data_IF_590798453931
#
_entry.id   IF_590798453931
#
_cell.length_a   1.000
_cell.length_b   1.000
_cell.length_c   1.000
_cell.angle_alpha   90.00
_cell.angle_beta   90.00
_cell.angle_gamma   90.00
#
_symmetry.space_group_name_H-M   'P 1'
#
loop_
_entity.id
_entity.type
_entity.pdbx_description
1 polymer ?
#
# COMPACT_ATOMS: atom_id res chain seq x y z
N UNK A 1 -16.22 48.76 -28.15
CA UNK A 1 -16.27 47.79 -27.48
C UNK A 1 -16.17 46.18 -27.63
N UNK A 2 -16.80 45.60 -28.77
CA UNK A 2 -16.82 44.82 -29.31
C UNK A 2 -15.18 44.50 -29.62
N UNK A 3 -14.24 45.32 -30.44
CA UNK A 3 -13.25 44.44 -30.79
C UNK A 3 -12.24 44.01 -29.58
N UNK A 4 -11.92 45.33 -28.49
CA UNK A 4 -11.81 44.82 -27.09
C UNK A 4 -12.19 43.48 -26.21
N UNK A 5 -13.54 43.13 -26.67
CA UNK A 5 -14.02 41.94 -25.98
C UNK A 5 -13.52 41.01 -26.92
N UNK A 6 -13.90 40.95 -27.94
CA UNK A 6 -13.00 39.67 -28.73
C UNK A 6 -11.75 39.48 -28.44
N UNK A 7 -11.00 40.60 -28.47
CA UNK A 7 -8.95 40.19 -27.97
C UNK A 7 -9.49 39.64 -26.73
N UNK A 8 -9.64 40.18 -25.55
CA UNK A 8 -9.84 39.04 -24.59
C UNK A 8 -10.28 37.57 -24.53
N UNK A 9 -11.48 37.45 -25.09
CA UNK A 9 -12.37 36.33 -25.46
C UNK A 9 -10.95 35.58 -26.24
N UNK A 10 -10.15 35.87 -27.21
CA UNK A 10 -9.71 35.08 -27.95
C UNK A 10 -8.04 34.99 -27.27
N UNK A 11 -7.67 35.76 -26.25
CA UNK A 11 -7.09 35.01 -25.17
C UNK A 11 -7.45 34.16 -24.37
N UNK A 12 -8.26 34.19 -23.63
CA UNK A 12 -8.91 33.46 -22.56
C UNK A 12 -8.50 31.71 -23.60
N UNK A 13 -9.23 32.10 -24.78
CA UNK A 13 -9.36 30.65 -25.69
C UNK A 13 -7.82 29.76 -25.77
N UNK A 14 -7.10 30.70 -26.11
CA UNK A 14 -5.49 30.51 -26.21
C UNK A 14 -5.15 30.23 -25.06
N UNK A 15 -5.57 30.57 -23.68
CA UNK A 15 -4.68 30.11 -22.51
C UNK A 15 -5.33 30.86 -21.42
N UNK A 16 -6.50 29.81 -20.55
CA UNK A 16 -6.83 30.07 -19.25
C UNK A 16 -6.33 30.88 -18.52
N UNK A 17 -5.07 30.83 -18.19
CA UNK A 17 -4.42 31.72 -16.87
C UNK A 17 -4.26 33.60 -17.63
N UNK A 18 -4.99 33.57 -18.99
CA UNK A 18 -4.77 34.53 -19.04
C UNK A 18 -6.13 35.76 -18.43
N UNK A 19 -7.29 35.32 -17.93
CA UNK A 19 -8.03 35.34 -17.24
C UNK A 19 -7.81 36.76 -15.80
N UNK A 20 -6.62 36.37 -15.23
CA UNK A 20 -6.06 37.78 -14.18
C UNK A 20 -5.31 38.53 -14.93
N UNK A 21 -5.36 38.69 -16.16
CA UNK A 21 -4.64 40.11 -16.60
C UNK A 21 -5.81 40.63 -17.70
N UNK A 22 -7.01 40.29 -17.35
CA UNK A 22 -8.43 41.03 -18.29
C UNK A 22 -9.12 41.92 -16.86
N UNK A 23 -9.01 43.11 -17.34
CA UNK A 23 -9.50 44.35 -16.38
C UNK A 23 -11.05 43.71 -16.35
N UNK A 24 -11.62 44.26 -15.03
CA UNK A 24 -12.72 43.47 -14.40
C UNK A 24 -13.80 43.72 -14.92
N UNK A 25 -14.33 45.29 -15.72
CA UNK A 25 -15.36 45.36 -16.32
C UNK A 25 -15.72 44.46 -17.46
N UNK A 26 -14.82 43.55 -18.22
CA UNK A 26 -15.00 43.20 -19.33
C UNK A 26 -14.95 41.50 -18.58
N UNK A 27 -14.78 41.27 -17.29
CA UNK A 27 -14.70 39.60 -16.93
C UNK A 27 -16.21 39.25 -17.02
N UNK A 28 -17.56 38.59 -17.50
CA UNK A 28 -18.27 38.25 -17.49
C UNK A 28 -18.06 36.29 -17.69
N UNK A 29 -19.25 36.08 -16.99
CA UNK A 29 -19.57 34.48 -17.63
C UNK A 29 -19.49 33.75 -18.86
N UNK A 30 -19.26 34.71 -20.02
CA UNK A 30 -18.81 33.69 -21.13
C UNK A 30 -17.12 33.89 -21.00
N UNK A 31 -16.40 34.91 -20.89
CA UNK A 31 -14.89 34.79 -20.37
C UNK A 31 -14.55 33.49 -19.38
N UNK A 32 -15.06 33.79 -18.67
CA UNK A 32 -14.73 32.88 -17.35
C UNK A 32 -15.00 31.49 -17.98
N UNK A 33 -16.34 31.29 -18.85
CA UNK A 33 -16.35 29.87 -19.35
C UNK A 33 -15.52 29.50 -19.52
N UNK A 34 -14.94 30.49 -21.09
CA UNK A 34 -14.01 29.84 -21.77
C UNK A 34 -12.41 29.93 -21.35
N UNK A 35 -12.47 30.17 -20.06
CA UNK A 35 -10.80 30.30 -19.37
C UNK A 35 -11.28 29.23 -18.61
N UNK A 36 -12.57 28.40 -17.81
CA UNK A 36 -11.82 27.07 -16.92
C UNK A 36 -12.40 25.95 -17.98
N UNK A 37 -12.96 25.91 -19.34
CA UNK A 37 -12.59 25.37 -20.43
C UNK A 37 -11.29 24.91 -21.02
N UNK A 38 -10.48 25.67 -20.73
CA UNK A 38 -8.47 25.99 -21.44
C UNK A 38 -7.73 25.20 -20.02
N UNK A 39 -8.47 25.88 -18.58
CA UNK A 39 -7.63 25.28 -17.17
C UNK A 39 -8.71 25.12 -16.25
N UNK A 40 -9.14 24.33 -16.24
CA UNK A 40 -9.92 24.26 -14.72
C UNK A 40 -9.53 24.83 -13.46
N UNK A 41 -8.51 24.85 -13.38
CA UNK A 41 -7.52 25.25 -12.09
C UNK A 41 -8.09 27.04 -12.10
N UNK A 42 -8.08 27.68 -13.41
CA UNK A 42 -8.10 29.03 -13.13
C UNK A 42 -9.55 29.22 -12.80
N UNK A 43 -10.41 28.31 -11.88
CA UNK A 43 -11.76 28.19 -10.98
C UNK A 43 -11.09 29.65 -10.06
N UNK A 44 -9.90 29.32 -9.51
CA UNK A 44 -9.21 29.94 -8.16
C UNK A 44 -9.65 31.67 -8.41
N UNK A 45 -9.38 31.73 -9.73
CA UNK A 45 -9.80 33.45 -9.80
C UNK A 45 -10.69 33.93 -10.26
N UNK A 46 -11.78 33.25 -10.66
CA UNK A 46 -13.33 33.36 -11.16
C UNK A 46 -14.12 33.64 -9.39
N UNK A 47 -14.71 35.05 -9.63
CA UNK A 47 -15.06 35.66 -8.09
C UNK A 47 -16.79 35.39 -8.18
N UNK A 48 -17.58 35.12 -9.59
CA UNK A 48 -18.79 34.91 -9.54
C UNK A 48 -19.09 33.62 -10.01
N UNK A 49 -18.59 32.52 -9.46
CA UNK A 49 -19.01 31.08 -9.69
C UNK A 49 -20.67 30.35 -9.49
N UNK A 50 -20.91 30.61 -11.23
CA UNK A 50 -21.80 30.10 -11.59
C UNK A 50 -21.79 28.83 -11.48
N UNK A 51 -22.81 27.41 -11.69
CA UNK A 51 -22.94 26.47 -11.75
C UNK A 51 -22.27 25.77 -12.92
N UNK A 52 -22.57 26.62 -14.66
CA UNK A 52 -21.82 26.31 -15.75
C UNK A 52 -20.24 26.36 -15.62
N UNK A 53 -20.27 27.33 -14.76
CA UNK A 53 -18.60 27.90 -14.90
C UNK A 53 -17.83 26.54 -13.69
N UNK A 54 -18.79 25.99 -12.64
CA UNK A 54 -17.92 25.18 -11.62
C UNK A 54 -17.86 23.63 -12.40
N UNK A 55 -18.83 23.58 -13.20
CA UNK A 55 -18.77 22.39 -14.38
C UNK A 55 -18.18 21.93 -15.00
N UNK A 56 -17.83 23.42 -16.13
CA UNK A 56 -16.76 22.94 -16.69
C UNK A 56 -15.85 23.24 -16.29
N UNK A 57 -14.80 23.54 -15.11
CA UNK A 57 -14.12 23.86 -14.49
C UNK A 57 -13.39 22.19 -14.15
N UNK A 58 -14.69 21.43 -13.47
CA UNK A 58 -14.14 20.23 -12.96
C UNK A 58 -14.54 19.26 -13.74
N UNK A 59 -14.75 19.44 -15.20
CA UNK A 59 -15.71 18.41 -16.09
C UNK A 59 -13.62 18.72 -16.73
N UNK A 60 -12.91 19.75 -17.18
CA UNK A 60 -11.80 19.73 -17.25
C UNK A 60 -10.75 19.29 -16.62
N UNK A 61 -10.66 19.52 -15.35
CA UNK A 61 -10.40 18.72 -14.29
C UNK A 61 -10.99 18.62 -12.73
N UNK A 62 -10.68 17.86 -12.19
CA UNK A 62 -11.68 17.34 -11.00
C UNK A 62 -10.99 17.56 -9.79
N UNK A 63 -9.79 17.98 -9.81
CA UNK A 63 -9.41 18.66 -8.44
C UNK A 63 -9.34 20.41 -8.54
N UNK A 64 -9.74 21.09 -9.78
CA UNK A 64 -10.55 22.24 -9.63
C UNK A 64 -11.55 22.44 -8.51
N UNK A 65 -12.32 21.37 -7.75
CA UNK A 65 -13.13 21.33 -6.92
C UNK A 65 -12.49 21.90 -5.42
N UNK A 66 -11.33 22.30 -5.21
CA UNK A 66 -11.01 22.72 -4.26
C UNK A 66 -11.19 24.51 -4.44
N UNK A 67 -11.23 24.50 -5.15
CA UNK A 67 -11.89 25.71 -5.56
C UNK A 67 -13.55 26.62 -5.52
N UNK A 68 -14.03 25.49 -5.60
CA UNK A 68 -15.32 25.34 -5.89
C UNK A 68 -16.26 26.12 -4.27
N UNK A 69 -16.94 27.08 -4.51
CA UNK A 69 -17.52 27.41 -2.86
C UNK A 69 -18.80 26.30 -3.31
N UNK A 70 -18.35 26.01 -1.21
CA UNK A 70 -19.17 24.64 -1.04
C UNK A 70 -20.59 25.65 -0.47
N UNK A 71 -20.77 26.31 -0.52
CA UNK A 71 -21.80 26.95 -0.29
C UNK A 71 -23.22 26.91 -0.45
N UNK A 72 -22.88 26.21 -2.00
CA UNK A 72 -23.53 26.45 -3.03
C UNK A 72 -24.68 25.41 -3.31
N UNK A 73 -26.30 25.66 -3.80
CA UNK A 73 -26.79 24.27 -3.93
C UNK A 73 -26.29 22.98 -4.71
N UNK A 74 -25.76 23.49 -5.66
CA UNK A 74 -25.40 22.65 -6.73
C UNK A 74 -23.86 21.94 -6.31
N UNK A 75 -23.50 22.33 -4.82
CA UNK A 75 -22.36 21.78 -4.83
C UNK A 75 -22.03 19.86 -4.79
N UNK A 76 -23.34 19.59 -4.48
CA UNK A 76 -22.84 17.83 -4.54
C UNK A 76 -22.90 17.59 -6.15
N UNK A 77 -23.62 17.98 -6.96
CA UNK A 77 -23.76 17.43 -8.18
C UNK A 77 -22.50 18.44 -9.00
N UNK A 78 -21.93 19.03 -8.59
CA UNK A 78 -19.90 19.12 -8.71
C UNK A 78 -18.93 18.41 -8.05
N UNK A 79 -19.24 18.03 -7.08
CA UNK A 79 -18.69 17.11 -6.24
C UNK A 79 -18.38 15.88 -7.29
N UNK A 80 -19.44 15.55 -7.56
CA UNK A 80 -20.18 13.98 -8.05
C UNK A 80 -19.38 14.12 -9.26
N UNK A 81 -19.13 15.71 -10.04
CA UNK A 81 -18.53 15.48 -11.43
C UNK A 81 -17.07 15.46 -11.23
N UNK A 82 -16.48 16.01 -10.66
CA UNK A 82 -15.03 16.54 -10.04
C UNK A 82 -14.70 14.49 -9.99
N UNK A 83 -15.29 14.13 -9.01
CA UNK A 83 -15.02 12.48 -8.63
C UNK A 83 -15.36 11.63 -9.78
N UNK A 84 -15.68 11.63 -10.55
CA UNK A 84 -16.20 10.83 -11.80
C UNK A 84 -14.68 11.17 -12.93
N UNK A 85 -14.63 12.63 -12.39
CA UNK A 85 -13.30 13.25 -13.60
C UNK A 85 -12.23 12.49 -12.98
N UNK A 86 -11.96 12.64 -11.71
CA UNK A 86 -10.94 12.11 -10.96
C UNK A 86 -11.18 11.79 -9.25
N UNK A 87 -10.54 10.42 -9.15
CA UNK A 87 -11.04 9.90 -7.37
C UNK A 87 -10.28 10.90 -6.31
N UNK A 88 -9.59 11.34 -6.80
CA UNK A 88 -8.56 12.38 -5.74
C UNK A 88 -9.32 13.43 -5.75
N UNK A 89 -10.36 14.27 -6.49
CA UNK A 89 -11.29 15.14 -6.23
C UNK A 89 -11.58 14.91 -4.62
N UNK A 90 -12.00 13.72 -4.37
CA UNK A 90 -12.78 13.18 -2.73
C UNK A 90 -12.00 14.05 -1.62
N UNK A 91 -10.71 14.11 -1.70
CA UNK A 91 -10.40 15.35 -0.76
C UNK A 91 -10.69 16.20 -0.28
N UNK A 92 -11.28 16.88 -1.40
CA UNK A 92 -11.97 18.24 -1.65
C UNK A 92 -13.26 18.19 -0.88
N UNK A 93 -14.14 17.37 -1.14
CA UNK A 93 -15.80 17.25 -0.89
C UNK A 93 -15.47 16.80 0.69
N UNK A 94 -16.38 18.37 1.27
CA UNK A 94 -17.13 18.32 2.13
C UNK A 94 -17.55 17.61 3.05
N UNK A 95 -18.87 17.00 2.45
CA UNK A 95 -20.14 16.12 2.87
C UNK A 95 -19.82 15.33 1.84
N UNK A 96 -19.40 14.03 2.35
CA UNK A 96 -19.07 12.83 1.55
C UNK A 96 -20.32 12.04 1.88
N UNK A 97 -20.97 12.07 0.42
CA UNK A 97 -21.93 10.92 0.35
C UNK A 97 -21.23 9.33 0.33
N UNK A 98 -22.33 8.22 0.42
CA UNK A 98 -21.52 7.15 0.29
C UNK A 98 -21.35 6.97 -1.56
N UNK A 99 -22.32 7.05 -2.00
CA UNK A 99 -22.24 6.88 -3.69
C UNK A 99 -21.30 7.96 -4.19
N UNK A 100 -20.08 9.03 -3.73
CA UNK A 100 -19.66 10.08 -4.24
C UNK A 100 -18.21 9.11 -3.76
N UNK A 101 -18.61 8.28 -2.34
CA UNK A 101 -16.81 7.99 -1.92
C UNK A 101 -17.10 6.51 -2.84
N UNK A 102 -18.01 5.92 -3.26
CA UNK A 102 -17.61 4.46 -3.90
C UNK A 102 -17.25 4.64 -5.43
N UNK A 103 -18.01 5.91 -5.51
CA UNK A 103 -17.15 6.39 -7.12
C UNK A 103 -15.89 6.76 -7.47
N UNK A 104 -15.44 7.06 -6.20
CA UNK A 104 -13.58 7.50 -5.97
C UNK A 104 -13.09 6.75 -5.83
N UNK A 105 -13.63 5.72 -5.23
CA UNK A 105 -12.33 4.39 -5.35
C UNK A 105 -13.06 3.33 -6.89
N UNK A 106 -13.70 3.72 -7.59
CA UNK A 106 -14.53 3.14 -8.94
C UNK A 106 -13.61 3.70 -9.84
N UNK A 107 -13.11 5.55 -9.67
CA UNK A 107 -12.76 5.87 -10.62
C UNK A 107 -10.84 6.06 -10.90
N UNK A 108 -10.47 5.92 -9.51
CA UNK A 108 -8.82 5.98 -9.52
C UNK A 108 -8.63 4.22 -9.22
N UNK A 109 -8.13 4.09 -10.34
CA UNK A 109 -7.87 2.43 -10.70
C UNK A 109 -5.86 2.94 -10.20
N UNK A 110 -6.37 2.48 -8.62
CA UNK A 110 -4.89 2.56 -7.82
C UNK A 110 -3.46 2.91 -8.73
N UNK A 111 -3.03 4.05 -8.13
CA UNK A 111 -1.49 4.46 -8.55
C UNK A 111 -0.06 3.25 -8.22
N UNK A 112 -0.17 2.69 -9.10
CA UNK A 112 0.86 1.35 -9.06
C UNK A 112 2.52 1.81 -8.59
N UNK A 113 2.02 1.54 -7.10
CA UNK A 113 3.80 1.51 -6.35
C UNK A 113 3.76 1.53 -5.31
N UNK A 114 3.75 0.49 -4.34
CA UNK A 114 3.66 -0.10 -2.89
C UNK A 114 3.48 1.05 -1.96
N UNK A 115 2.97 0.90 -0.43
CA UNK A 115 2.77 1.94 0.46
C UNK A 115 3.84 2.36 0.65
N UNK A 116 3.77 4.12 -0.14
CA UNK A 116 4.82 4.88 0.28
C UNK A 116 4.08 6.45 -0.71
N UNK A 117 4.64 5.87 -2.01
CA UNK A 117 4.26 7.33 -2.64
C UNK A 117 3.53 7.99 -3.54
N UNK A 118 2.33 6.70 -3.71
CA UNK A 118 1.08 7.68 -4.60
C UNK A 118 0.12 7.82 -3.46
N UNK A 119 -0.94 9.07 -4.00
CA UNK A 119 -1.63 9.01 -2.97
C UNK A 119 -3.20 8.28 -3.65
N UNK A 120 -3.72 7.76 -2.27
CA UNK A 120 -4.57 6.43 -2.66
C UNK A 120 -6.04 6.90 -1.69
N UNK A 121 -7.01 6.66 -2.84
CA UNK A 121 -8.39 7.50 -2.70
C UNK A 121 -8.92 6.82 -1.33
N UNK A 122 -8.63 5.83 -0.82
CA UNK A 122 -9.58 5.28 0.37
C UNK A 122 -9.25 5.85 1.80
N UNK A 123 -7.44 6.41 1.48
CA UNK A 123 -7.37 7.25 2.44
C UNK A 123 -8.22 8.85 3.51
N UNK A 124 -8.53 9.03 1.74
CA UNK A 124 -9.93 10.53 2.43
C UNK A 124 -11.30 10.19 2.63
N UNK A 125 -11.78 8.67 2.37
CA UNK A 125 -12.51 8.24 2.65
C UNK A 125 -13.16 8.33 4.17
N UNK A 126 -13.76 9.47 4.84
CA UNK A 126 -13.90 9.18 6.21
C UNK A 126 -14.90 8.25 7.31
N UNK A 127 -16.39 7.79 6.53
CA UNK A 127 -16.73 7.37 6.79
C UNK A 127 -16.75 5.35 5.66
N UNK A 128 -15.56 5.05 6.06
CA UNK A 128 -15.37 3.56 5.19
C UNK A 128 -16.95 2.57 5.21
N UNK A 129 -17.13 2.06 4.74
CA UNK A 129 -18.28 0.98 5.08
C UNK A 129 -17.91 -0.48 4.24
N UNK A 130 -18.05 -1.36 4.09
CA UNK A 130 -17.27 -2.98 4.03
C UNK A 130 -16.99 -2.86 2.31
N UNK A 131 -18.27 -2.38 2.03
CA UNK A 131 -18.94 -2.15 0.29
C UNK A 131 -17.70 -1.23 -0.25
N UNK A 132 -17.34 -0.01 0.39
CA UNK A 132 -15.94 0.92 -0.51
C UNK A 132 -15.00 0.09 0.03
N UNK A 133 -14.52 -0.52 1.35
CA UNK A 133 -13.36 -1.43 1.18
C UNK A 133 -13.41 -2.36 0.47
N UNK A 134 -14.86 -3.23 -0.13
CA UNK A 134 -14.23 -4.20 -0.98
C UNK A 134 -14.03 -4.12 -2.17
N UNK A 135 -14.63 -2.98 -2.81
CA UNK A 135 -14.26 -2.19 -3.92
C UNK A 135 -13.00 -2.00 -4.29
N UNK A 136 -12.25 -1.01 -3.09
CA UNK A 136 -10.99 -0.71 -3.13
C UNK A 136 -9.81 -2.11 -3.39
N UNK A 137 -10.47 -2.86 -2.47
CA UNK A 137 -9.64 -4.39 -2.47
C UNK A 137 -9.65 -4.92 -3.49
N UNK A 138 -10.65 -5.13 -4.23
CA UNK A 138 -10.83 -5.81 -5.38
C UNK A 138 -10.47 -5.28 -7.01
N UNK A 139 -9.38 -4.23 -6.64
CA UNK A 139 -9.10 -3.25 -7.25
C UNK A 139 -7.40 -3.14 -7.20
N UNK A 140 -6.75 -3.26 -5.69
CA UNK A 140 -5.75 -3.85 -5.34
C UNK A 140 -5.68 -4.25 -4.15
N UNK A 141 -4.93 -5.46 -3.99
CA UNK A 141 -5.19 -5.94 -2.27
C UNK A 141 -4.56 -5.35 -1.93
N UNK A 142 -3.57 -4.47 -2.12
CA UNK A 142 -2.89 -3.80 -1.00
C UNK A 142 -3.58 -2.49 -0.40
N UNK A 143 -5.21 -2.34 -0.58
CA UNK A 143 -5.99 -1.26 -0.14
C UNK A 143 -5.86 -1.83 1.00
N UNK A 144 -6.06 -2.95 1.52
CA UNK A 144 -6.20 -3.09 2.99
C UNK A 144 -5.38 -2.73 4.19
N UNK A 145 -3.94 -2.46 3.57
CA UNK A 145 -3.50 -1.37 4.81
C UNK A 145 -4.35 -0.15 5.26
N UNK A 146 -5.18 0.56 3.93
CA UNK A 146 -5.85 1.36 4.19
C UNK A 146 -7.33 1.35 4.84
N UNK A 147 -7.72 0.19 4.90
CA UNK A 147 -9.00 -0.24 5.45
C UNK A 147 -9.00 -0.11 6.82
N UNK A 148 -9.70 0.69 7.34
CA UNK A 148 -9.53 0.60 9.09
C UNK A 148 -9.87 -0.87 9.65
N UNK A 149 -8.97 -0.83 10.88
CA UNK A 149 -8.94 -2.29 11.41
C UNK A 149 -10.38 -3.07 11.88
N UNK A 150 -11.27 -2.54 12.14
CA UNK A 150 -12.42 -2.65 12.50
C UNK A 150 -13.78 -3.34 11.23
N UNK A 151 -13.07 -2.96 9.93
CA UNK A 151 -13.58 -3.26 8.61
C UNK A 151 -12.84 -4.35 8.25
N UNK A 152 -11.73 -5.09 8.26
CA UNK A 152 -10.88 -6.00 8.09
C UNK A 152 -11.77 -7.29 8.35
N UNK A 153 -12.87 -7.56 8.10
CA UNK A 153 -13.65 -9.25 8.26
C UNK A 153 -12.25 -9.88 7.16
N UNK A 154 -13.00 -11.23 7.79
CA UNK A 154 -12.60 -12.41 6.94
C UNK A 154 -12.72 -12.34 5.32
N UNK A 155 -13.73 -12.39 4.69
CA UNK A 155 -13.63 -12.12 3.83
C UNK A 155 -13.06 -10.77 2.68
N UNK A 156 -13.38 -9.84 3.66
CA UNK A 156 -11.86 -8.38 2.81
C UNK A 156 -10.52 -8.86 3.27
N UNK A 157 -10.24 -9.48 3.90
CA UNK A 157 -8.65 -9.89 4.39
C UNK A 157 -8.26 -11.19 3.07
N UNK A 158 -9.33 -11.96 2.96
CA UNK A 158 -8.97 -13.11 1.71
C UNK A 158 -9.05 -12.60 0.29
N UNK A 159 -10.03 -11.45 0.23
CA UNK A 159 -10.11 -10.67 -1.51
C UNK A 159 -9.03 -10.24 -1.60
N UNK A 160 -8.24 -9.43 -0.53
CA UNK A 160 -7.09 -8.89 -0.85
C UNK A 160 -5.91 -9.94 -0.62
N UNK A 161 -5.50 -10.75 -0.32
CA UNK A 161 -4.35 -11.72 -0.38
C UNK A 161 -4.84 -12.42 -1.68
N UNK A 162 -5.89 -12.32 -2.06
CA UNK A 162 -6.39 -13.51 -3.68
C UNK A 162 -6.22 -12.29 -4.70
N UNK A 163 -6.10 -10.54 -4.38
CA UNK A 163 -5.69 -9.94 -5.48
C UNK A 163 -3.84 -9.96 -5.19
N UNK A 164 -3.77 -9.70 -4.20
CA UNK A 164 -2.26 -9.60 -4.00
C UNK A 164 -1.71 -9.93 -2.52
N UNK A 165 -0.93 -11.30 -2.76
CA UNK A 165 -0.52 -12.22 -2.17
C UNK A 165 0.24 -11.48 -0.50
N UNK A 166 0.69 -10.26 -0.91
CA UNK A 166 1.90 -9.72 0.17
C UNK A 166 0.93 -8.92 1.17
N UNK A 167 -0.38 -8.74 1.14
CA UNK A 167 -1.41 -8.02 1.71
C UNK A 167 -1.91 -8.97 2.97
N UNK A 168 -1.36 -10.31 3.13
CA UNK A 168 -0.95 -10.88 4.28
C UNK A 168 -0.47 -10.13 5.51
N UNK A 169 0.13 -9.07 4.94
CA UNK A 169 1.54 -8.15 5.99
C UNK A 169 0.37 -7.58 7.03
N UNK A 170 -0.82 -7.09 6.25
CA UNK A 170 -2.04 -5.98 7.01
C UNK A 170 -2.92 -6.94 7.45
N UNK A 171 -3.16 -8.52 7.48
CA UNK A 171 -3.65 -9.02 8.51
C UNK A 171 -3.47 -9.26 9.83
N UNK A 172 -3.89 -9.11 10.59
CA UNK A 172 -3.58 -9.09 12.09
C UNK A 172 -2.98 -10.75 12.46
N UNK A 173 -2.48 -11.22 13.10
CA UNK A 173 -1.80 -12.65 13.42
C UNK A 173 -3.45 -13.48 13.60
N UNK A 174 -4.30 -12.77 14.73
CA UNK A 174 -5.09 -13.63 15.20
C UNK A 174 -6.51 -13.42 14.31
N UNK A 175 -6.46 -12.94 12.78
CA UNK A 175 -7.12 -12.96 11.89
C UNK A 175 -6.99 -13.88 10.53
N UNK A 176 -5.83 -14.27 10.63
CA UNK A 176 -5.33 -15.17 9.73
C UNK A 176 -6.13 -16.54 9.74
N UNK A 177 -5.98 -17.20 8.88
CA UNK A 177 -6.72 -18.59 8.16
C UNK A 177 -5.66 -19.08 7.71
N UNK A 178 -5.59 -20.88 7.56
CA UNK A 178 -4.87 -21.49 7.21
C UNK A 178 -5.46 -21.57 5.61
N UNK A 179 -6.17 -21.43 5.62
CA UNK A 179 -6.43 -21.23 3.91
C UNK A 179 -6.11 -19.94 3.12
N UNK A 180 -6.09 -19.14 3.98
CA UNK A 180 -5.61 -17.46 3.29
C UNK A 180 -4.20 -17.70 3.57
N UNK A 181 -3.54 -18.13 4.46
CA UNK A 181 -2.10 -18.38 4.28
C UNK A 181 -1.43 -19.16 3.47
N UNK A 182 -2.01 -20.25 3.19
CA UNK A 182 -1.96 -21.31 2.06
C UNK A 182 -1.91 -20.76 0.55
N UNK A 183 -2.77 -19.80 0.54
CA UNK A 183 -3.19 -19.28 -0.86
C UNK A 183 -2.01 -18.11 -1.11
N UNK A 184 -2.14 -17.55 -0.16
CA UNK A 184 -0.89 -16.41 -0.08
C UNK A 184 0.69 -17.01 -0.61
N UNK A 185 0.82 -17.96 0.15
CA UNK A 185 2.12 -18.68 -0.26
C UNK A 185 2.39 -19.62 -1.48
N UNK A 186 1.01 -20.18 -2.04
CA UNK A 186 1.01 -21.13 -3.08
C UNK A 186 1.58 -20.17 -4.46
N UNK A 187 1.10 -18.74 -4.29
CA UNK A 187 1.23 -17.90 -5.34
C UNK A 187 2.24 -16.80 -4.63
N UNK A 188 2.88 -16.28 -3.85
CA UNK A 188 3.73 -16.02 -3.54
C UNK A 188 4.85 -16.87 -2.23
N UNK A 189 5.85 -17.34 -2.74
CA UNK A 189 6.43 -18.18 -1.35
C UNK A 189 7.19 -17.13 -0.47
N UNK A 190 7.34 -16.06 -0.75
CA UNK A 190 7.68 -14.88 0.21
C UNK A 190 6.93 -14.57 1.27
N UNK A 191 5.24 -14.95 0.87
CA UNK A 191 4.53 -14.45 1.88
C UNK A 191 4.64 -14.75 3.30
N UNK A 192 5.32 -16.17 3.12
CA UNK A 192 6.09 -16.56 4.11
C UNK A 192 6.39 -15.81 5.44
N UNK A 193 6.90 -15.18 5.16
CA UNK A 193 7.44 -13.97 5.99
C UNK A 193 6.16 -13.55 7.12
N UNK A 194 5.20 -13.25 6.07
CA UNK A 194 4.10 -13.17 7.37
C UNK A 194 2.92 -13.85 7.95
N UNK A 195 3.38 -15.07 7.79
CA UNK A 195 2.80 -16.42 8.43
C UNK A 195 3.24 -16.22 9.52
N UNK A 196 1.91 -16.18 10.18
CA UNK A 196 1.84 -16.10 11.88
C UNK A 196 2.57 -17.52 12.21
N UNK A 197 3.03 -17.77 12.94
CA UNK A 197 3.85 -18.97 14.14
C UNK A 197 2.54 -20.32 13.96
N UNK A 198 1.16 -19.77 14.23
CA UNK A 198 0.23 -20.91 14.19
C UNK A 198 -0.22 -21.44 13.24
N UNK A 199 -0.13 -20.99 11.91
CA UNK A 199 -0.34 -21.33 10.67
C UNK A 199 1.02 -21.77 9.83
N UNK A 200 1.96 -21.78 10.29
CA UNK A 200 3.43 -22.78 9.80
C UNK A 200 3.35 -23.61 9.86
N UNK A 201 2.23 -24.52 8.90
CA UNK A 201 1.84 -26.01 9.06
C UNK A 201 3.35 -26.23 8.48
N UNK A 202 3.76 -27.86 8.53
CA UNK A 202 4.87 -28.52 7.33
C UNK A 202 3.79 -28.55 6.37
N UNK A 203 3.14 -28.28 5.84
CA UNK A 203 2.53 -28.23 4.39
C UNK A 203 2.65 -26.41 3.65
N UNK A 204 2.30 -25.87 4.50
CA UNK A 204 2.66 -24.42 4.20
C UNK A 204 4.02 -24.00 3.92
N UNK A 205 4.78 -24.81 4.92
CA UNK A 205 6.26 -24.25 4.59
C UNK A 205 7.26 -25.08 3.90
N UNK A 206 6.15 -25.99 3.23
CA UNK A 206 7.34 -27.19 2.84
C UNK A 206 6.81 -26.61 1.08
N UNK A 207 5.53 -25.68 1.44
CA UNK A 207 4.88 -25.43 -0.16
C UNK A 207 6.18 -24.33 -0.37
N UNK A 208 6.46 -23.10 0.35
CA UNK A 208 6.91 -22.28 -0.05
C UNK A 208 8.93 -22.55 -0.16
N UNK A 209 9.24 -23.59 0.57
CA UNK A 209 10.49 -24.03 0.59
C UNK A 209 11.20 -24.71 -0.59
N UNK A 210 9.79 -25.55 -1.56
CA UNK A 210 9.76 -26.50 -2.66
C UNK A 210 10.67 -24.87 -3.81
N UNK A 211 9.34 -24.05 -3.77
CA UNK A 211 10.11 -23.15 -4.72
C UNK A 211 11.22 -22.22 -4.32
N UNK A 212 11.63 -21.66 -2.79
CA UNK A 212 12.75 -21.49 -3.04
C UNK A 212 13.27 -21.64 -0.96
N UNK A 213 14.25 -22.86 -1.51
CA UNK A 213 14.53 -23.15 -0.20
C UNK A 213 15.45 -21.95 1.04
N UNK A 214 15.75 -20.59 0.64
CA UNK A 214 15.71 -19.86 1.14
C UNK A 214 15.10 -18.82 1.99
N UNK A 215 13.75 -19.12 2.22
CA UNK A 215 12.60 -19.17 2.80
C UNK A 215 12.58 -20.05 4.31
N UNK A 216 13.33 -20.62 3.96
CA UNK A 216 13.85 -21.13 5.66
C UNK A 216 13.95 -20.61 7.03
N UNK A 217 14.93 -19.55 6.79
CA UNK A 217 15.33 -18.48 7.19
C UNK A 217 13.85 -18.06 7.92
N UNK A 218 13.00 -17.99 7.53
CA UNK A 218 11.23 -17.42 7.77
C UNK A 218 10.71 -18.37 8.44
N UNK A 219 10.47 -19.83 8.18
CA UNK A 219 10.35 -20.73 9.19
C UNK A 219 10.54 -20.38 10.93
N UNK A 220 10.00 -20.23 11.55
CA UNK A 220 10.18 -20.48 13.26
C UNK A 220 10.69 -21.52 13.73
N UNK A 221 11.84 -21.05 14.74
CA UNK A 221 12.68 -22.47 14.72
C UNK A 221 12.07 -23.36 15.39
N UNK A 222 10.82 -23.13 16.49
CA UNK A 222 9.90 -24.31 16.74
C UNK A 222 9.38 -25.21 15.62
N UNK A 223 9.29 -24.96 14.57
CA UNK A 223 8.17 -25.15 13.47
C UNK A 223 9.62 -26.06 12.42
N UNK A 224 10.94 -26.07 12.33
CA UNK A 224 11.43 -26.17 11.47
C UNK A 224 11.83 -27.97 11.93
N UNK A 225 11.05 -28.53 11.27
CA UNK A 225 10.91 -29.85 11.01
C UNK A 225 12.26 -30.43 10.66
N UNK A 226 12.20 -32.06 10.16
CA UNK A 226 13.54 -32.51 9.80
C UNK A 226 13.29 -32.58 8.14
N UNK A 227 11.94 -33.02 8.00
CA UNK A 227 11.22 -32.53 6.58
C UNK A 227 11.33 -31.88 5.68
N UNK A 228 10.86 -30.31 6.41
CA UNK A 228 11.11 -28.98 5.55
C UNK A 228 12.71 -28.21 5.45
N UNK A 229 13.04 -29.57 6.43
CA UNK A 229 14.62 -28.51 6.16
C UNK A 229 15.46 -28.99 5.22
N UNK A 230 15.15 -30.41 5.30
CA UNK A 230 15.56 -31.61 3.98
C UNK A 230 15.00 -31.04 2.83
N UNK A 231 13.52 -30.82 2.87
CA UNK A 231 13.22 -29.90 1.23
C UNK A 231 13.96 -28.83 1.21
N UNK A 232 13.85 -27.57 1.89
CA UNK A 232 14.81 -26.71 1.63
C UNK A 232 16.15 -26.94 1.14
N UNK A 233 16.90 -27.51 1.89
CA UNK A 233 18.54 -28.17 0.93
C UNK A 233 18.38 -28.60 -0.01
N UNK A 234 17.64 -29.51 -0.06
CA UNK A 234 17.13 -30.23 -1.65
C UNK A 234 17.11 -29.28 -2.65
N UNK A 235 16.35 -27.89 -2.34
CA UNK A 235 16.24 -27.26 -3.21
C UNK A 235 17.27 -26.07 -3.34
N UNK A 236 17.67 -25.64 -2.16
CA UNK A 236 19.06 -24.80 -1.93
C UNK A 236 20.03 -25.32 -1.05
N UNK A 237 21.40 -25.75 -1.25
CA UNK A 237 21.78 -25.94 -0.47
C UNK A 237 22.30 -25.19 0.66
N UNK A 238 22.96 -23.90 0.23
CA UNK A 238 22.51 -22.95 1.09
C UNK A 238 21.98 -22.67 2.54
N UNK A 239 20.50 -23.46 2.31
CA UNK A 239 19.69 -23.32 3.35
C UNK A 239 19.77 -24.05 4.68
N UNK A 240 21.06 -24.67 4.13
CA UNK A 240 21.85 -25.31 5.65
C UNK A 240 22.09 -24.77 6.29
N UNK A 241 22.28 -23.24 6.06
CA UNK A 241 22.68 -21.75 7.08
C UNK A 241 21.63 -22.00 8.22
N UNK A 242 20.45 -22.44 7.71
CA UNK A 242 19.21 -21.26 8.94
C UNK A 242 18.53 -22.79 9.42
N UNK A 243 19.14 -23.86 9.58
CA UNK A 243 18.69 -25.60 10.28
C UNK A 243 19.11 -24.94 11.63
N UNK A 244 19.04 -25.11 12.96
CA UNK A 244 19.21 -25.24 14.02
C UNK A 244 19.79 -25.95 14.92
N UNK A 245 21.14 -25.97 15.35
CA UNK A 245 21.60 -26.81 15.71
C UNK A 245 21.16 -27.80 16.85
N UNK A 246 21.59 -29.24 17.16
CA UNK A 246 20.74 -30.53 16.88
C UNK A 246 20.70 -31.62 15.96
N UNK A 247 19.52 -32.21 16.46
CA UNK A 247 18.84 -33.43 16.45
C UNK A 247 18.57 -33.14 14.57
N UNK A 248 17.35 -32.19 14.28
CA UNK A 248 17.34 -31.47 12.74
C UNK A 248 18.47 -31.29 12.29
N UNK A 249 19.63 -30.61 12.40
CA UNK A 249 21.02 -30.24 11.79
C UNK A 249 21.86 -31.59 11.46
N UNK A 250 21.74 -32.69 12.51
CA UNK A 250 22.44 -34.02 12.11
C UNK A 250 21.94 -34.54 11.41
N UNK A 251 20.62 -35.00 11.28
CA UNK A 251 19.68 -35.83 10.26
C UNK A 251 19.41 -35.38 8.62
N UNK A 252 19.66 -33.68 9.11
CA UNK A 252 19.85 -33.80 7.61
C UNK A 252 21.53 -33.52 6.83
N UNK A 253 22.54 -32.99 7.75
CA UNK A 253 23.80 -33.69 7.23
C UNK A 253 24.12 -34.98 7.21
N UNK A 254 23.66 -35.51 7.89
CA UNK A 254 23.58 -37.39 7.52
C UNK A 254 23.31 -37.76 6.17
N UNK A 255 22.17 -37.09 5.72
CA UNK A 255 21.34 -36.97 4.37
C UNK A 255 22.19 -36.61 3.36
N UNK A 256 22.43 -35.34 3.59
CA UNK A 256 23.63 -34.87 2.14
C UNK A 256 25.02 -34.33 2.64
N UNK A 257 25.55 -35.27 3.36
CA UNK A 257 26.96 -35.00 3.81
C UNK A 257 27.47 -35.77 3.10
N UNK A 258 27.23 -37.04 3.03
CA UNK A 258 27.35 -38.20 2.09
C UNK A 258 28.04 -37.49 0.45
N UNK A 259 26.89 -36.88 0.19
CA UNK A 259 26.99 -36.67 -1.32
C UNK A 259 28.38 -35.16 -1.17
N UNK A 260 28.76 -34.51 -0.04
CA UNK A 260 29.76 -33.33 0.00
C UNK A 260 31.00 -33.95 -0.17
N UNK A 261 31.34 -35.26 0.26
CA UNK A 261 32.72 -35.96 -0.13
C UNK A 261 32.95 -36.23 -1.75
N UNK A 262 31.85 -36.16 -2.17
CA UNK A 262 32.61 -36.01 -3.33
C UNK A 262 32.83 -34.99 -4.48
N UNK A 263 32.73 -34.12 -3.95
CA UNK A 263 32.87 -32.96 -4.79
C UNK A 263 34.01 -31.62 -4.00
N UNK A 264 34.54 -31.92 -2.59
CA UNK A 264 35.57 -31.02 -2.40
C UNK A 264 36.67 -31.31 -2.40
N UNK A 265 37.20 -31.52 -3.90
CA UNK A 265 38.30 -31.41 -3.99
C UNK A 265 38.88 -30.26 -5.69
N UNK A 266 38.09 -29.24 -5.34
CA UNK A 266 39.04 -28.08 -5.59
C UNK A 266 37.82 -26.45 -4.79
N UNK A 267 39.23 -25.73 -4.11
CA UNK A 267 39.16 -24.77 -4.06
C UNK A 267 38.88 -23.73 -2.39
N UNK A 268 39.83 -23.87 -1.78
CA UNK A 268 39.97 -23.01 -0.68
C UNK A 268 39.42 -21.71 -0.33
N UNK A 269 38.98 -21.26 0.22
CA UNK A 269 38.94 -19.90 0.73
C UNK A 269 39.16 -18.66 0.07
N UNK A 270 37.83 -18.02 0.39
CA UNK A 270 37.20 -16.79 0.75
C UNK A 270 35.84 -16.55 1.47
N UNK A 271 36.32 -15.78 2.64
CA UNK A 271 35.14 -15.59 3.19
C UNK A 271 34.11 -14.28 2.05
N UNK A 272 33.02 -14.56 2.03
CA UNK A 272 32.06 -13.78 0.99
C UNK A 272 31.49 -13.24 2.65
N UNK A 273 31.26 -11.70 2.02
CA UNK A 273 30.93 -10.63 2.48
C UNK A 273 29.44 -10.93 1.60
N UNK A 274 28.43 -10.05 2.92
CA UNK A 274 27.05 -10.24 2.40
C UNK A 274 26.63 -9.58 1.63
N UNK A 275 25.87 -10.77 0.56
CA UNK A 275 25.53 -10.02 -0.92
C UNK A 275 24.04 -9.07 -0.52
N UNK A 276 24.15 -7.95 -0.34
CA UNK A 276 23.19 -6.97 -0.12
C UNK A 276 21.44 -7.25 -1.37
N UNK A 277 22.17 -8.42 -2.12
CA UNK A 277 21.51 -8.36 -3.47
C UNK A 277 20.15 -9.35 -3.29
N UNK A 278 19.72 -10.19 -2.41
CA UNK A 278 18.38 -10.24 -1.99
C UNK A 278 17.63 -9.95 -1.42
N UNK A 279 17.80 -8.57 -0.83
CA UNK A 279 16.85 -7.66 -0.72
C UNK A 279 16.78 -6.72 -1.85
N UNK A 280 17.32 -6.86 -2.82
CA UNK A 280 17.03 -5.73 -3.80
C UNK A 280 16.93 -6.31 -4.94
N UNK A 281 16.15 -7.18 -4.96
CA UNK A 281 15.35 -7.92 -5.84
C UNK A 281 13.55 -7.79 -5.71
N UNK A 282 13.39 -7.20 -4.75
CA UNK A 282 11.92 -7.00 -4.52
C UNK A 282 11.86 -5.50 -4.37
N UNK A 283 11.48 -4.67 -5.69
CA UNK A 283 11.30 -3.04 -5.81
C UNK A 283 10.44 -2.64 -5.00
N UNK A 284 9.88 -2.97 -4.18
CA UNK A 284 8.64 -2.54 -3.57
C UNK A 284 8.72 -2.21 -1.94
N UNK A 285 9.68 -2.93 -1.21
CA UNK A 285 9.63 -1.75 0.50
C UNK A 285 11.28 -2.76 0.99
N UNK A 286 11.96 -2.01 1.18
CA UNK A 286 13.28 -2.23 2.19
C UNK A 286 12.81 -1.82 3.90
N UNK A 287 11.57 -1.16 3.91
CA UNK A 287 11.48 -0.42 5.37
C UNK A 287 11.38 -1.07 6.53
N UNK A 288 10.26 -2.14 6.60
CA UNK A 288 9.29 -2.90 7.42
C UNK A 288 9.58 -4.03 8.25
N UNK A 289 11.40 -4.28 7.37
CA UNK A 289 11.93 -5.45 7.86
C UNK A 289 12.51 -5.44 9.68
N UNK A 290 12.90 -3.79 9.79
CA UNK A 290 13.62 -3.22 11.17
C UNK A 290 12.69 -3.59 12.26
N UNK A 291 11.25 -3.63 12.21
CA UNK A 291 10.83 -3.61 13.87
C UNK A 291 10.14 -4.90 14.16
N UNK A 292 10.23 -5.78 13.41
CA UNK A 292 10.09 -7.20 14.15
C UNK A 292 11.02 -7.82 14.95
N UNK A 293 12.67 -7.69 14.01
CA UNK A 293 13.74 -7.89 15.09
C UNK A 293 13.62 -7.49 16.89
N UNK A 294 13.39 -6.33 17.02
CA UNK A 294 13.74 -5.64 17.84
C UNK A 294 12.80 -5.92 19.20
N UNK A 295 11.89 -6.70 19.31
CA UNK A 295 11.22 -7.19 20.44
C UNK A 295 11.52 -8.17 21.19
N UNK A 296 12.69 -8.61 21.13
CA UNK A 296 13.30 -9.72 21.91
C UNK A 296 14.76 -9.74 22.75
N UNK A 297 15.19 -8.14 23.41
CA UNK A 297 15.99 -8.30 24.55
C UNK A 297 15.41 -7.05 25.12
N UNK A 298 15.26 -7.64 26.54
CA UNK A 298 15.79 -6.82 28.28
C UNK A 298 14.82 -7.24 28.89
N UNK A 299 14.88 -8.75 29.67
CA UNK A 299 15.02 -8.61 30.96
C UNK A 299 16.56 -8.33 31.44
N UNK A 300 16.72 -7.20 32.76
CA UNK A 300 17.83 -7.27 33.28
C UNK A 300 17.19 -6.08 34.71
N UNK A 301 16.77 -7.17 35.67
CA UNK A 301 16.63 -6.78 36.87
C UNK A 301 17.14 -5.01 37.75
N UNK A 302 16.43 -4.55 38.29
CA UNK A 302 16.72 -3.60 39.02
C UNK A 302 16.20 -3.96 40.94
N UNK A 303 17.51 -4.52 41.16
CA UNK A 303 17.92 -4.67 42.63
C UNK A 303 16.85 -3.23 43.29
N UNK A 304 16.50 -3.25 44.74
CA UNK A 304 15.91 -2.78 45.50
C UNK A 304 17.34 -1.59 46.25
N UNK A 305 16.90 -0.44 46.15
CA UNK A 305 17.74 0.45 47.11
C UNK A 305 16.89 1.03 47.64
N UNK A 306 17.01 0.72 49.21
CA UNK A 306 16.22 1.28 50.54
C UNK A 306 16.48 3.29 50.59
N UNK A 307 15.28 3.85 50.49
CA UNK A 307 15.52 5.05 51.63
C UNK A 307 14.78 5.27 52.52
N UNK A 308 16.01 5.72 53.77
CA UNK A 308 15.98 6.10 54.79
C UNK A 308 16.87 7.37 54.76
N UNK A 309 16.99 8.80 55.07
CA UNK A 309 16.32 9.37 56.67
C UNK A 309 16.26 10.91 55.84
N UNK A 310 14.99 11.51 56.61
CA UNK A 310 14.94 12.71 57.53
C UNK A 310 15.92 13.98 57.59
N UNK A 311 15.16 14.90 57.17
CA UNK A 311 14.91 15.76 57.74
C UNK A 311 16.40 16.86 57.44
N UNK A 312 16.02 18.54 57.32
CA UNK A 312 15.47 19.67 57.79
C UNK A 312 14.44 20.16 57.33
#
# INVERSE_FOLDING_TARGET
MSDRYDYYLALVKRNGLALQFIPEGFIDDDICLEAVKQNGLVLEDVKDQTYDICMAAVTQNGLALQYVDKSTEYAQDVCMAAVKQNGFALQYVKDQTHDICLEAVNQNGVAVRGPGDDPVVLQYVKDQTPDICMAAVKKNGMMLHYVNDNLRTPDICMEAVVRNPMALLYVSQERQTEEMCMEAVIRRPSALLYVSEKYQTPEICIAAVKKNGMLLQFVYETRKTIEICMEAVNQNKKAMEFIPPGETRQAVIARFGDRARFEMTSTTGTSPNFPADVLNSDPENPGLINKFLSGGRKSRTKRSRRQRTRRR
#
